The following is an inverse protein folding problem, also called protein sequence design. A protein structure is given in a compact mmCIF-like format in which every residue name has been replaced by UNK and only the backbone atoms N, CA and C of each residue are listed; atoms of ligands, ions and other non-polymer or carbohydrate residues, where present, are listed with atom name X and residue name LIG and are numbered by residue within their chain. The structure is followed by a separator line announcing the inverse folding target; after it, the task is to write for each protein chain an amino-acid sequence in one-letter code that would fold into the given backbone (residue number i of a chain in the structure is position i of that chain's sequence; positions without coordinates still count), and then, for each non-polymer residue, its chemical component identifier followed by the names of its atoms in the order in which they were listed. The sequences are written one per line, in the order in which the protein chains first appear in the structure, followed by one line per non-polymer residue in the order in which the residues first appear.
data_IF_357960997880
#
_entry.id   IF_357960997880
#
_cell.length_a   1.000
_cell.length_b   1.000
_cell.length_c   1.000
_cell.angle_alpha   90.00
_cell.angle_beta   90.00
_cell.angle_gamma   90.00
#
_symmetry.space_group_name_H-M   'P 1'
#
loop_
_entity.id
_entity.type
_entity.pdbx_description
1 polymer ?
#
# COMPACT_ATOMS: atom_id res chain seq x y z
N UNK A 1 -30.79 6.90 -11.52
CA UNK A 1 -29.66 6.59 -10.18
C UNK A 1 -29.14 7.51 -9.31
N UNK A 2 -29.58 7.60 -7.93
CA UNK A 2 -28.99 8.69 -7.34
C UNK A 2 -27.72 8.28 -6.63
N UNK A 3 -26.52 8.39 -7.15
CA UNK A 3 -24.71 7.85 -6.76
C UNK A 3 -24.71 8.07 -5.52
N UNK A 4 -24.81 9.75 -5.05
CA UNK A 4 -24.73 9.96 -3.60
C UNK A 4 -25.39 8.96 -2.37
N UNK A 5 -26.84 8.82 -3.11
CA UNK A 5 -27.03 7.58 -2.05
C UNK A 5 -26.94 6.21 -2.32
N UNK A 6 -26.51 5.96 -3.56
CA UNK A 6 -25.35 4.25 -3.65
C UNK A 6 -24.63 4.46 -2.82
N UNK A 7 -23.53 5.51 -2.97
CA UNK A 7 -22.54 5.27 -2.47
C UNK A 7 -22.62 5.71 -0.90
N UNK A 8 -23.04 6.73 -0.75
CA UNK A 8 -22.84 7.25 1.02
C UNK A 8 -23.51 6.19 2.11
N UNK A 9 -25.14 5.80 1.25
CA UNK A 9 -26.25 5.46 2.31
C UNK A 9 -25.87 3.48 2.53
N UNK A 10 -25.49 2.95 3.71
CA UNK A 10 -25.40 1.36 3.54
C UNK A 10 -26.62 1.13 3.64
N UNK A 11 -27.79 1.21 4.27
CA UNK A 11 -29.13 0.89 4.58
C UNK A 11 -29.97 0.57 3.49
N UNK A 12 -29.35 1.48 2.52
CA UNK A 12 -30.08 1.23 0.76
C UNK A 12 -30.26 -0.35 0.34
N UNK A 13 -30.89 -0.28 -0.47
CA UNK A 13 -30.79 -1.29 -1.44
C UNK A 13 -30.89 -1.01 -3.11
N UNK A 14 -29.65 -2.10 -3.77
CA UNK A 14 -29.24 -1.64 -4.58
C UNK A 14 -29.07 -3.13 -5.61
N UNK A 15 -30.21 -3.23 -6.76
CA UNK A 15 -30.07 -3.76 -7.95
C UNK A 15 -28.87 -4.30 -8.58
N UNK A 16 -28.12 -5.25 -8.96
CA UNK A 16 -27.13 -5.85 -9.84
C UNK A 16 -26.65 -4.80 -10.71
N UNK A 17 -27.71 -3.75 -11.71
CA UNK A 17 -26.75 -3.45 -12.22
C UNK A 17 -25.86 -2.05 -12.11
N UNK A 18 -26.81 -1.34 -10.73
CA UNK A 18 -26.44 -0.38 -10.36
C UNK A 18 -24.80 -0.42 -9.17
N UNK A 19 -25.20 -1.45 -8.87
CA UNK A 19 -23.72 -2.38 -8.01
C UNK A 19 -22.64 -2.07 -9.13
N UNK A 20 -22.52 -2.94 -10.19
CA UNK A 20 -21.49 -3.23 -11.13
C UNK A 20 -21.35 -2.05 -11.48
N UNK A 21 -22.20 -1.03 -12.19
CA UNK A 21 -21.86 0.19 -12.61
C UNK A 21 -20.95 1.34 -11.20
N UNK A 22 -21.15 1.07 -10.00
CA UNK A 22 -20.54 1.29 -8.99
C UNK A 22 -19.15 1.26 -8.78
N UNK A 23 -19.33 -0.08 -8.59
CA UNK A 23 -18.09 -1.30 -8.44
C UNK A 23 -16.80 -0.50 -10.03
N UNK A 24 -17.41 -0.61 -10.92
CA UNK A 24 -16.84 -0.26 -12.16
C UNK A 24 -16.21 0.72 -12.02
N UNK A 25 -16.94 2.10 -11.74
CA UNK A 25 -16.51 3.16 -11.26
C UNK A 25 -15.45 3.38 -10.76
N UNK A 26 -15.65 2.34 -9.03
CA UNK A 26 -14.59 2.56 -8.43
C UNK A 26 -13.18 1.89 -8.27
N UNK A 27 -13.57 0.78 -9.52
CA UNK A 27 -12.39 0.27 -10.05
C UNK A 27 -11.41 0.74 -11.11
N UNK A 28 -12.11 1.74 -12.16
CA UNK A 28 -11.72 2.74 -12.91
C UNK A 28 -10.52 3.92 -12.67
N UNK A 29 -11.68 3.66 -11.21
CA UNK A 29 -10.56 5.18 -10.45
C UNK A 29 -9.44 4.94 -10.04
N UNK A 30 -9.69 3.91 -9.56
CA UNK A 30 -8.25 2.78 -9.07
C UNK A 30 -7.15 2.76 -10.05
N UNK A 31 -7.56 2.25 -11.05
CA UNK A 31 -6.90 1.50 -12.35
C UNK A 31 -6.34 2.77 -12.77
N UNK A 32 -7.05 4.03 -13.12
CA UNK A 32 -6.12 5.10 -13.82
C UNK A 32 -5.39 6.43 -12.89
N UNK A 33 -5.34 5.44 -11.90
CA UNK A 33 -4.47 6.55 -9.99
C UNK A 33 -3.23 6.04 -10.59
N UNK A 34 -3.16 4.44 -10.75
CA UNK A 34 -2.19 3.36 -10.66
C UNK A 34 -1.81 3.79 -11.85
N UNK A 35 -2.18 3.13 -12.82
CA UNK A 35 -1.41 2.85 -14.63
C UNK A 35 -1.62 4.20 -15.03
N UNK A 36 -3.08 5.29 -15.07
CA UNK A 36 -3.05 6.22 -15.89
C UNK A 36 -1.51 7.44 -15.13
N UNK A 37 -1.63 7.57 -13.84
CA UNK A 37 -0.95 8.96 -13.06
C UNK A 37 0.53 8.14 -13.59
N UNK A 38 0.97 6.76 -12.91
CA UNK A 38 2.31 6.14 -13.00
C UNK A 38 2.80 6.12 -14.71
N UNK A 39 1.89 6.08 -15.75
CA UNK A 39 2.58 5.92 -17.24
C UNK A 39 3.40 7.67 -17.13
N UNK A 40 2.31 8.43 -16.71
CA UNK A 40 2.90 10.01 -17.23
C UNK A 40 3.90 10.43 -16.34
N UNK A 41 3.97 9.70 -15.30
CA UNK A 41 5.42 9.90 -14.33
C UNK A 41 6.55 9.41 -14.90
N UNK A 42 6.19 8.39 -15.54
CA UNK A 42 7.12 7.47 -16.42
C UNK A 42 8.01 8.03 -17.52
N UNK A 43 6.96 8.33 -18.30
CA UNK A 43 7.39 9.65 -19.46
C UNK A 43 8.18 10.76 -19.32
N UNK A 44 7.58 11.53 -18.12
CA UNK A 44 8.12 12.47 -17.62
C UNK A 44 9.37 12.06 -16.93
N UNK A 45 9.59 11.14 -16.75
CA UNK A 45 11.49 10.98 -15.95
C UNK A 45 11.66 10.18 -17.05
N UNK A 46 11.60 9.58 -18.28
CA UNK A 46 12.37 9.15 -19.22
C UNK A 46 12.29 10.31 -20.25
N UNK A 47 11.74 11.68 -19.94
CA UNK A 47 12.04 12.93 -20.78
C UNK A 47 13.21 14.04 -19.98
N UNK A 48 14.11 13.25 -19.00
CA UNK A 48 14.70 14.17 -17.96
C UNK A 48 13.97 14.83 -17.39
N UNK A 49 12.61 14.82 -16.52
CA UNK A 49 11.93 15.90 -15.65
C UNK A 49 12.70 14.71 -14.44
N UNK A 50 13.22 16.09 -13.59
CA UNK A 50 12.77 15.51 -11.87
C UNK A 50 11.31 15.38 -11.68
N UNK A 51 11.07 14.23 -11.25
CA UNK A 51 9.87 13.96 -10.74
C UNK A 51 9.78 13.19 -9.23
N UNK A 52 10.93 13.10 -8.49
CA UNK A 52 10.75 12.57 -7.43
C UNK A 52 9.95 13.24 -6.12
N UNK A 53 9.42 14.61 -6.05
CA UNK A 53 8.70 15.31 -5.53
C UNK A 53 7.03 14.67 -5.47
N UNK A 54 7.20 14.57 -7.38
CA UNK A 54 6.35 14.49 -7.50
C UNK A 54 5.18 13.22 -8.00
N UNK A 55 6.35 12.05 -7.57
CA UNK A 55 6.39 10.45 -7.65
C UNK A 55 6.08 10.49 -5.90
N UNK A 56 6.70 11.12 -4.80
CA UNK A 56 5.57 11.10 -3.29
C UNK A 56 4.88 11.31 -2.83
N UNK A 57 4.38 12.88 -3.72
CA UNK A 57 3.09 12.92 -3.88
C UNK A 57 2.05 12.38 -4.45
N UNK A 58 2.25 11.35 -5.23
CA UNK A 58 1.11 10.81 -6.34
C UNK A 58 1.39 9.64 -5.01
N UNK A 59 2.37 8.73 -4.61
CA UNK A 59 2.21 8.10 -3.92
C UNK A 59 0.99 8.05 -2.50
N UNK A 60 1.15 8.61 -1.92
CA UNK A 60 0.64 9.86 -0.84
C UNK A 60 -0.95 9.62 -1.45
N UNK A 61 -1.16 10.49 -2.05
CA UNK A 61 -2.63 10.40 -3.33
C UNK A 61 -3.47 9.02 -3.48
N UNK A 62 -2.60 8.52 -3.68
CA UNK A 62 -2.54 6.86 -4.50
C UNK A 62 -3.22 6.06 -3.36
N UNK A 63 -2.75 6.22 -2.01
CA UNK A 63 -3.10 5.72 -0.78
C UNK A 63 -4.56 6.02 -0.54
N UNK A 64 -4.68 7.49 -0.51
CA UNK A 64 -5.68 7.97 -0.12
C UNK A 64 -6.79 7.67 -1.20
N UNK A 65 -6.42 7.83 -2.40
CA UNK A 65 -7.61 7.35 -3.07
C UNK A 65 -8.38 5.33 -2.82
N UNK A 66 -7.25 4.48 -2.28
CA UNK A 66 -7.24 3.18 -2.07
C UNK A 66 -7.95 3.24 -1.01
N UNK A 67 -8.32 3.88 0.07
CA UNK A 67 -8.75 3.71 1.20
C UNK A 67 -10.00 4.50 1.18
N UNK A 68 -10.27 5.69 0.74
CA UNK A 68 -11.75 6.17 0.09
C UNK A 68 -12.26 5.16 -0.78
N UNK A 69 -11.73 4.68 -1.69
CA UNK A 69 -12.65 4.06 -2.67
C UNK A 69 -12.91 2.61 -1.96
N UNK A 70 -12.07 2.26 -1.16
CA UNK A 70 -12.34 1.16 -0.29
C UNK A 70 -13.27 1.32 0.33
N UNK A 71 -13.54 2.15 1.19
CA UNK A 71 -14.95 2.66 2.46
C UNK A 71 -16.23 2.73 0.87
N UNK A 72 -15.94 3.09 -0.05
CA UNK A 72 -16.81 3.17 -0.84
C UNK A 72 -17.56 1.84 -1.47
N UNK A 73 -17.02 0.98 -1.03
CA UNK A 73 -16.59 -0.15 -2.36
C UNK A 73 -17.42 -0.99 -0.57
N UNK A 74 -17.11 -1.17 0.38
CA UNK A 74 -17.77 -1.84 1.34
C UNK A 74 -19.19 -1.18 1.32
N UNK A 75 -19.67 0.08 1.21
CA UNK A 75 -21.19 0.53 1.10
C UNK A 75 -21.81 -0.06 0.40
N UNK A 76 -21.23 -0.16 -1.08
CA UNK A 76 -22.14 -0.67 -2.09
C UNK A 76 -22.11 -2.10 -1.71
N UNK A 77 -21.29 -2.85 -1.46
CA UNK A 77 -21.10 -4.35 -0.84
C UNK A 77 -22.39 -4.85 0.14
N UNK A 78 -22.45 -3.89 0.77
CA UNK A 78 -23.34 -4.41 2.24
C UNK A 78 -24.68 -3.85 1.47
N UNK A 79 -24.70 -2.86 0.56
CA UNK A 79 -26.44 -2.60 -0.18
C UNK A 79 -26.55 -3.87 -0.79
N UNK A 80 -26.00 -4.44 -1.43
CA UNK A 80 -26.06 -5.26 -2.37
C UNK A 80 -26.62 -7.16 -2.04
N UNK A 81 -25.61 -6.51 -0.58
CA UNK A 81 -25.66 -8.20 0.47
C UNK A 81 -26.92 -7.93 0.96
N UNK A 82 -27.66 -7.05 1.53
CA UNK A 82 -28.45 -6.85 1.86
C UNK A 82 -29.94 -7.19 0.77
N UNK A 83 -30.22 -6.21 -0.32
CA UNK A 83 -30.77 -6.61 -1.23
C UNK A 83 -31.04 -8.09 -1.46
N UNK A 84 -30.09 -8.98 -1.58
CA UNK A 84 -29.97 -10.56 -1.88
C UNK A 84 -29.96 -10.81 -0.34
N UNK A 85 -30.65 -10.40 0.61
CA UNK A 85 -30.71 -10.99 1.84
C UNK A 85 -29.65 -11.61 2.40
N UNK A 86 -28.47 -11.71 1.78
CA UNK A 86 -26.80 -12.31 2.29
C UNK A 86 -26.91 -11.21 3.69
N UNK A 87 -25.86 -11.62 4.79
CA UNK A 87 -25.10 -11.32 5.62
C UNK A 87 -24.35 -10.37 5.44
N UNK A 88 -24.45 -8.79 5.65
CA UNK A 88 -23.71 -7.64 5.16
C UNK A 88 -22.13 -8.04 5.86
N UNK A 89 -22.19 -8.69 6.55
CA UNK A 89 -20.41 -9.33 7.31
C UNK A 89 -19.51 -9.59 6.03
N UNK A 90 -20.01 -10.52 5.15
CA UNK A 90 -19.49 -10.69 3.78
C UNK A 90 -18.99 -9.24 2.85
N UNK A 91 -19.13 -8.06 3.50
CA UNK A 91 -18.16 -6.91 2.56
C UNK A 91 -17.09 -6.47 3.56
N UNK A 92 -16.51 -7.25 4.59
CA UNK A 92 -15.50 -7.03 4.95
C UNK A 92 -14.44 -8.01 4.15
N UNK A 93 -14.84 -8.77 3.02
CA UNK A 93 -13.60 -9.42 2.87
C UNK A 93 -12.98 -7.60 1.82
N UNK A 94 -13.86 -6.69 1.19
CA UNK A 94 -13.31 -5.86 0.43
C UNK A 94 -11.94 -5.12 1.28
N UNK A 95 -12.28 -5.36 2.85
CA UNK A 95 -11.21 -4.65 3.55
C UNK A 95 -9.64 -5.39 3.50
N UNK A 96 -10.11 -6.86 3.26
CA UNK A 96 -8.58 -7.75 3.60
C UNK A 96 -7.41 -7.27 2.98
N UNK A 97 -7.21 -6.75 1.91
CA UNK A 97 -6.64 -5.96 1.12
C UNK A 97 -5.53 -4.82 1.98
N UNK A 98 -6.69 -4.22 2.48
CA UNK A 98 -6.27 -2.87 3.30
C UNK A 98 -5.98 -3.33 4.87
N UNK A 99 -6.31 -3.95 5.17
CA UNK A 99 -5.81 -4.81 6.82
C UNK A 99 -4.39 -5.08 6.43
N UNK A 100 -4.26 -5.87 5.53
CA UNK A 100 -3.01 -7.25 4.79
C UNK A 100 -1.76 -6.10 4.78
N UNK A 101 -2.44 -5.22 3.68
CA UNK A 101 -1.34 -4.01 3.44
C UNK A 101 -0.77 -3.10 4.51
N UNK A 102 -1.68 -2.67 5.00
CA UNK A 102 -1.11 -1.68 6.46
C UNK A 102 -0.59 -2.44 7.69
N UNK A 103 -0.67 -3.78 7.84
CA UNK A 103 -0.37 -4.48 8.97
C UNK A 103 1.20 -4.80 8.42
N UNK A 104 1.31 -5.23 7.57
CA UNK A 104 2.44 -5.13 6.64
C UNK A 104 3.65 -4.28 6.84
N UNK A 105 2.86 -3.24 6.01
CA UNK A 105 3.88 -1.99 6.17
C UNK A 105 4.10 -1.04 7.56
N UNK A 106 2.64 -1.12 8.53
CA UNK A 106 3.31 -1.17 9.78
C UNK A 106 4.14 -2.01 10.41
N UNK A 107 4.71 -3.36 10.32
CA UNK A 107 5.42 -3.73 10.72
C UNK A 107 6.81 -3.18 10.30
N UNK A 108 6.98 -2.88 8.79
CA UNK A 108 7.97 -2.37 8.32
C UNK A 108 8.47 -1.28 8.66
N UNK A 109 7.45 -0.38 9.26
CA UNK A 109 7.89 1.03 9.71
C UNK A 109 8.37 0.82 11.04
N UNK A 110 7.72 -0.11 11.69
CA UNK A 110 8.21 0.11 13.61
C UNK A 110 9.59 -0.93 12.97
N UNK A 111 10.10 -1.53 12.45
CA UNK A 111 11.80 -2.24 12.21
C UNK A 111 12.49 -0.98 11.76
N UNK A 112 11.78 -0.15 10.41
CA UNK A 112 12.88 0.39 10.03
C UNK A 112 12.86 1.93 11.05
N UNK A 113 12.13 2.52 11.62
CA UNK A 113 12.05 3.41 12.65
C UNK A 113 13.05 2.90 13.84
N UNK A 114 13.13 1.41 14.62
CA UNK A 114 14.48 1.39 15.63
C UNK A 114 15.52 1.19 15.06
N UNK A 115 15.74 0.50 13.66
CA UNK A 115 17.27 0.63 12.55
C UNK A 115 17.53 2.36 12.51
N UNK A 116 16.73 3.02 12.42
CA UNK A 116 17.03 4.72 12.22
C UNK A 116 17.55 4.71 12.90
N UNK A 117 16.63 5.14 13.96
CA UNK A 117 16.86 5.27 15.47
C UNK A 117 18.56 4.97 16.25
N UNK A 118 18.79 3.52 16.34
CA UNK A 118 20.32 2.74 16.18
C UNK A 118 21.20 3.27 15.47
N UNK A 119 21.15 3.63 13.84
CA UNK A 119 21.76 4.78 13.24
C UNK A 119 21.59 6.15 13.40
N UNK A 120 20.88 6.91 14.05
CA UNK A 120 21.15 7.62 14.54
C UNK A 120 22.09 8.13 15.67
N UNK A 121 22.10 7.12 16.55
CA UNK A 121 22.77 7.30 17.93
C UNK A 121 24.15 6.85 17.43
N UNK A 122 24.59 5.97 16.75
CA UNK A 122 25.76 5.64 16.58
C UNK A 122 26.27 6.90 15.66
N UNK A 123 25.54 7.82 14.46
CA UNK A 123 26.05 9.21 13.84
C UNK A 123 26.48 9.90 15.38
N UNK A 124 25.56 10.27 16.34
CA UNK A 124 25.39 11.15 16.97
C UNK A 124 26.84 10.89 17.65
N UNK A 125 27.21 9.66 18.43
CA UNK A 125 28.54 9.47 19.05
C UNK A 125 29.52 9.85 18.28
N UNK A 126 29.55 9.27 16.91
CA UNK A 126 30.71 9.58 15.89
C UNK A 126 30.84 10.91 15.61
N UNK A 127 29.84 11.67 15.76
CA UNK A 127 29.97 13.21 15.61
C UNK A 127 30.38 13.99 16.87
N UNK A 128 30.09 13.55 18.18
CA UNK A 128 30.80 13.70 19.58
C UNK A 128 32.14 13.65 19.67
N UNK A 129 32.51 12.76 19.50
CA UNK A 129 34.14 12.25 19.13
C UNK A 129 34.67 11.27 18.35
N UNK A 130 35.30 11.96 17.08
CA UNK A 130 35.94 10.67 16.69
C UNK A 130 36.40 9.89 16.21
N UNK A 131 37.75 9.91 17.11
CA UNK A 131 38.65 9.13 16.95
C UNK A 131 38.50 8.51 18.32
N UNK A 132 37.30 8.66 19.53
CA UNK A 132 37.11 7.13 20.51
C UNK A 132 36.28 6.17 19.90
N UNK A 133 35.61 7.07 18.93
CA UNK A 133 34.53 6.13 17.98
C UNK A 133 35.56 5.58 17.43
N UNK A 134 36.49 5.74 16.45
CA UNK A 134 37.36 4.59 15.65
C UNK A 134 38.30 3.53 16.63
N UNK A 135 38.82 4.18 17.72
CA UNK A 135 39.76 3.30 18.76
C UNK A 135 38.65 2.22 19.55
N UNK A 136 37.23 2.46 19.41
CA UNK A 136 36.07 1.33 20.15
C UNK A 136 35.77 0.48 19.38
N UNK A 137 35.59 0.86 18.11
CA UNK A 137 35.89 -0.36 16.82
C UNK A 137 36.98 -1.54 16.68
N UNK A 138 37.82 -0.93 16.78
CA UNK A 138 39.47 -1.66 16.76
C UNK A 138 39.15 -2.39 17.89
N UNK A 139 38.48 -2.29 19.03
CA UNK A 139 38.51 -3.28 20.20
C UNK A 139 37.28 -4.42 20.17
N UNK A 140 36.25 -3.78 19.11
CA UNK A 140 35.03 -4.73 19.37
C UNK A 140 35.82 -5.72 17.80
N UNK A 141 35.85 -7.21 18.31
CA UNK A 141 36.10 -8.00 16.92
C UNK A 141 34.52 -8.30 16.75
N UNK A 142 34.62 -8.20 15.02
CA UNK A 142 33.56 -7.93 14.07
C UNK A 142 32.37 -9.17 14.56
N UNK A 143 31.27 -8.50 15.32
CA UNK A 143 30.13 -8.99 15.37
C UNK A 143 29.36 -9.48 14.04
N UNK A 144 29.48 -11.00 14.07
CA UNK A 144 28.75 -11.15 12.50
C UNK A 144 27.12 -10.56 12.98
N UNK A 145 26.66 -9.93 11.77
CA UNK A 145 25.19 -9.36 11.59
C UNK A 145 24.38 -10.22 12.04
N UNK A 146 23.76 -9.93 13.17
CA UNK A 146 23.02 -10.94 13.28
C UNK A 146 21.71 -11.29 12.25
N UNK A 147 22.06 -13.04 12.16
CA UNK A 147 21.11 -13.60 11.36
C UNK A 147 19.85 -13.58 11.78
N UNK A 148 18.91 -12.53 10.72
CA UNK A 148 17.66 -12.84 11.35
C UNK A 148 16.54 -11.59 10.57
N UNK A 149 16.49 -12.30 8.95
CA UNK A 149 15.92 -12.01 8.06
C UNK A 149 15.89 -12.33 6.34
N UNK A 150 15.95 -13.51 6.35
CA UNK A 150 15.78 -14.16 4.62
C UNK A 150 14.19 -14.12 5.06
N UNK A 151 13.76 -13.30 4.40
CA UNK A 151 12.33 -13.07 3.51
C UNK A 151 11.84 -11.41 3.10
N UNK A 152 13.09 -11.40 1.90
CA UNK A 152 12.67 -10.41 1.34
C UNK A 152 13.01 -11.06 -0.28
N UNK A 153 12.20 -11.72 -0.57
CA UNK A 153 11.94 -12.31 -1.67
C UNK A 153 11.98 -11.60 -2.94
N UNK A 154 13.04 -10.80 -3.45
CA UNK A 154 13.21 -10.38 -4.80
C UNK A 154 12.13 -10.72 -5.73
N UNK A 155 11.20 -10.06 -6.43
CA UNK A 155 10.29 -10.60 -7.64
C UNK A 155 10.92 -9.15 -8.50
N UNK A 156 11.25 -9.34 -9.54
CA UNK A 156 12.44 -8.32 -10.06
C UNK A 156 11.56 -7.96 -11.43
N UNK A 157 10.73 -6.68 -11.50
CA UNK A 157 10.36 -6.05 -13.06
C UNK A 157 10.77 -4.81 -12.99
N UNK A 158 11.71 -4.54 -14.30
CA UNK A 158 12.28 -3.65 -15.02
C UNK A 158 11.70 -2.27 -15.08
N UNK A 159 12.20 -1.20 -14.89
CA UNK A 159 13.36 -0.68 -14.87
C UNK A 159 14.09 0.52 -14.67
N UNK A 160 15.52 1.22 -14.45
CA UNK A 160 15.62 2.54 -13.97
C UNK A 160 17.08 1.89 -13.61
N UNK A 161 18.30 2.24 -14.58
CA UNK A 161 19.35 2.17 -14.30
C UNK A 161 20.18 2.94 -12.73
N UNK A 162 20.58 2.58 -12.16
CA UNK A 162 21.16 3.43 -10.67
C UNK A 162 21.50 1.78 -9.83
N UNK A 163 22.64 1.58 -9.51
CA UNK A 163 23.17 1.01 -8.00
C UNK A 163 22.56 -0.25 -7.38
N UNK A 164 22.77 -1.38 -7.87
CA UNK A 164 23.01 -2.67 -6.78
C UNK A 164 23.93 -2.24 -6.02
N UNK A 165 23.82 -1.61 -5.02
CA UNK A 165 24.42 -1.50 -4.19
C UNK A 165 23.92 -2.75 -3.11
N UNK A 166 24.51 -4.03 -3.03
CA UNK A 166 24.38 -4.55 -1.71
C UNK A 166 24.75 -4.18 -0.47
N UNK A 167 23.28 -3.96 0.37
CA UNK A 167 23.30 -2.40 1.66
C UNK A 167 24.28 -3.04 2.26
N UNK A 168 25.21 -2.30 2.22
CA UNK A 168 26.50 -1.98 2.91
C UNK A 168 25.79 -1.96 4.60
N UNK A 169 26.50 -2.26 5.79
CA UNK A 169 25.80 -2.07 6.91
C UNK A 169 26.33 -0.49 7.20
N UNK A 170 25.25 0.28 7.73
CA UNK A 170 25.17 1.81 7.73
C UNK A 170 26.93 2.37 8.27
N UNK A 171 27.29 2.90 7.84
CA UNK A 171 28.83 3.71 8.59
C UNK A 171 28.62 4.98 9.11
N UNK A 172 28.85 5.43 10.18
CA UNK A 172 27.99 6.82 11.17
C UNK A 172 28.98 7.66 10.50
N UNK A 173 29.95 7.75 9.29
CA UNK A 173 30.53 8.82 8.72
C UNK A 173 29.27 9.38 7.79
N UNK A 174 28.66 8.54 7.02
CA UNK A 174 27.53 8.53 6.29
C UNK A 174 26.51 9.67 7.24
N UNK A 175 26.10 10.49 5.97
CA UNK A 175 24.49 11.40 6.11
C UNK A 175 23.67 10.37 6.17
N UNK A 176 23.05 10.28 7.43
CA UNK A 176 21.64 9.90 7.44
C UNK A 176 20.23 10.23 6.56
N UNK A 177 19.91 10.01 5.70
CA UNK A 177 18.64 10.73 4.79
C UNK A 177 17.44 10.85 5.96
N UNK A 178 16.91 11.57 5.97
CA UNK A 178 15.51 11.57 6.72
C UNK A 178 14.85 10.50 6.78
N UNK A 179 13.94 10.86 8.19
CA UNK A 179 12.83 9.82 8.49
C UNK A 179 12.26 8.91 7.54
N UNK A 180 11.66 10.01 6.62
CA UNK A 180 10.35 9.80 5.70
C UNK A 180 11.15 8.53 4.69
N UNK A 181 12.35 9.35 4.16
CA UNK A 181 13.09 8.49 3.20
C UNK A 181 13.79 7.29 3.70
N UNK A 182 13.94 7.29 4.80
CA UNK A 182 14.22 5.80 5.14
C UNK A 182 13.30 4.60 5.60
N UNK A 183 11.99 5.28 6.35
CA UNK A 183 11.13 4.25 7.31
C UNK A 183 9.58 4.78 6.20
N UNK A 184 9.67 5.63 5.87
CA UNK A 184 8.44 5.53 5.41
C UNK A 184 8.32 5.05 3.89
N UNK A 185 9.12 6.04 2.93
CA UNK A 185 8.88 5.36 1.53
C UNK A 185 8.91 4.20 1.30
N UNK A 186 10.00 3.39 1.82
CA UNK A 186 10.46 1.94 1.67
C UNK A 186 8.82 0.94 1.90
N UNK A 187 8.27 1.71 2.73
CA UNK A 187 7.01 0.75 3.33
C UNK A 187 5.84 1.13 2.86
N UNK A 188 5.66 2.17 2.31
CA UNK A 188 4.76 2.43 1.57
C UNK A 188 4.71 1.88 0.41
N UNK A 189 5.60 1.52 -0.54
CA UNK A 189 6.06 0.77 -1.86
C UNK A 189 5.43 -0.70 -1.31
N UNK A 190 5.72 -1.56 -0.36
CA UNK A 190 5.08 -2.88 -0.40
C UNK A 190 3.82 -2.93 0.41
N UNK A 191 3.36 -1.65 0.96
CA UNK A 191 1.78 -1.30 1.09
C UNK A 191 0.67 -1.30 0.25
N UNK A 192 1.39 -1.00 -0.52
CA UNK A 192 0.88 -0.92 -2.70
C UNK A 192 0.93 -2.04 -3.21
N UNK A 193 2.17 -3.23 -2.97
CA UNK A 193 2.39 -3.93 -3.61
C UNK A 193 1.42 -5.07 -3.30
N UNK A 194 1.20 -5.04 -1.63
CA UNK A 194 0.48 -6.20 -1.17
C UNK A 194 -1.18 -5.86 -1.00
N UNK A 195 -1.81 -4.88 -1.49
CA UNK A 195 -2.87 -4.32 -2.12
C UNK A 195 -3.40 -4.47 -3.17
N UNK A 196 -2.27 -4.10 -3.89
CA UNK A 196 -2.54 -5.17 -5.40
C UNK A 196 -2.51 -6.21 -5.70
N UNK A 197 -1.94 -7.26 -4.68
CA UNK A 197 -1.76 -8.64 -5.14
C UNK A 197 -3.03 -9.06 -4.57
N UNK A 198 -3.17 -8.39 -3.13
CA UNK A 198 -5.13 -9.26 -2.62
C UNK A 198 -6.18 -8.57 -3.29
N UNK A 199 -6.09 -7.09 -3.87
CA UNK A 199 -6.91 -6.68 -4.58
C UNK A 199 -7.66 -7.46 -5.93
N UNK A 200 -6.85 -8.22 -6.56
CA UNK A 200 -6.36 -9.17 -7.50
C UNK A 200 -7.84 -10.31 -7.41
N UNK A 201 -7.97 -10.78 -6.37
CA UNK A 201 -9.00 -11.55 -5.50
C UNK A 201 -10.41 -10.85 -5.28
N UNK A 202 -10.21 -9.53 -4.84
CA UNK A 202 -11.25 -9.09 -4.52
C UNK A 202 -12.25 -9.13 -6.07
N UNK A 203 -12.02 -8.77 -7.14
CA UNK A 203 -12.31 -8.60 -8.37
C UNK A 203 -13.41 -9.96 -9.05
N UNK A 204 -12.49 -10.91 -8.80
CA UNK A 204 -13.96 -11.93 -9.20
C UNK A 204 -14.71 -12.80 -8.34
N UNK A 205 -14.59 -12.29 -6.92
CA UNK A 205 -15.55 -12.36 -5.96
C UNK A 205 -16.26 -11.45 -6.02
N UNK A 206 -16.49 -9.81 -6.09
CA UNK A 206 -17.15 -8.99 -6.70
C UNK A 206 -18.17 -9.33 -7.68
N UNK A 207 -17.57 -9.51 -9.40
CA UNK A 207 -18.23 -9.74 -10.25
C UNK A 207 -18.70 -11.27 -10.22
N UNK A 208 -18.37 -12.34 -9.80
CA UNK A 208 -18.44 -13.72 -9.97
C UNK A 208 -19.37 -14.08 -8.99
N UNK A 209 -19.43 -13.12 -7.65
CA UNK A 209 -20.14 -13.92 -6.82
C UNK A 209 -21.15 -12.55 -6.26
N UNK A 210 -20.83 -11.42 -5.84
CA UNK A 210 -21.82 -10.31 -5.13
C UNK A 210 -23.16 -9.98 -6.34
N UNK A 211 -22.11 -9.54 -7.19
CA UNK A 211 -22.93 -8.86 -8.64
C UNK A 211 -24.06 -10.08 -9.11
N UNK A 212 -24.01 -11.20 -8.71
CA UNK A 212 -24.92 -12.06 -9.40
C UNK A 212 -25.54 -12.76 -8.86
N UNK A 213 -26.16 -12.61 -7.42
CA UNK A 213 -27.32 -12.60 -6.54
C UNK A 213 -28.46 -12.47 -7.16
N UNK A 214 -29.46 -12.94 -6.51
CA UNK A 214 -30.89 -13.01 -6.68
C UNK A 214 -31.34 -11.81 -6.06
N UNK A 215 -31.61 -10.63 -6.96
CA UNK A 215 -32.28 -9.67 -5.73
C UNK A 215 -34.01 -10.23 -5.16
N UNK A 216 -34.01 -9.59 -3.97
CA UNK A 216 -35.25 -10.12 -3.43
C UNK A 216 -36.58 -9.90 -4.15
N UNK A 217 -36.46 -8.76 -5.16
CA UNK A 217 -37.82 -8.66 -5.96
C UNK A 217 -37.65 -9.29 -7.08
N UNK A 218 -36.36 -10.36 -7.61
CA UNK A 218 -36.51 -10.94 -8.51
C UNK A 218 -37.26 -12.83 -8.03
N UNK A 219 -36.96 -12.89 -6.79
CA UNK A 219 -36.93 -13.90 -6.46
C UNK A 219 -38.48 -14.60 -6.12
N UNK A 220 -40.14 -13.45 -6.52
CA UNK A 220 -41.23 -14.11 -6.48
C UNK A 220 -41.62 -13.75 -4.57
N UNK A 221 -43.04 -13.64 -4.25
CA UNK A 221 -43.51 -13.95 -3.13
C UNK A 221 -43.19 -15.45 -2.36
N UNK A 222 -42.43 -15.33 -1.25
CA UNK A 222 -42.21 -16.38 -0.41
C UNK A 222 -43.47 -16.82 0.63
#
# INVERSE_FOLDING_TARGET
MNWLATLLNPIGKTPSLAFTRAWTLLFLMRFFMIFGVGFILTILGISGINTENLSVNVIYLTGFVFLLTSMLSVVIHIRRLNDAGRSSLWAMIILIPLLLGSAVALAGITRAAGEYTKNYELRAAYLADPEAWQEQRKDRPEQPADEGDTASSSSEWSGGRGSRSAKAPYRADNVLPGQEASVLRPNIRTFYTMMMLFSAFVVPWSLLWVARLPSRTDAGPN
#
